data_IF_071697484296
#
_entry.id   IF_071697484296
#
_cell.length_a   1.000
_cell.length_b   1.000
_cell.length_c   1.000
_cell.angle_alpha   90.00
_cell.angle_beta   90.00
_cell.angle_gamma   90.00
#
_symmetry.space_group_name_H-M   'P 1'
#
loop_
_entity.id
_entity.type
_entity.pdbx_description
1 polymer ?
#
# COMPACT_ATOMS: atom_id res chain seq x y z
N UNK A 1 -14.63 10.76 -6.08
CA UNK A 1 -14.17 10.23 -7.21
C UNK A 1 -13.32 9.30 -7.56
N UNK A 2 -12.09 10.02 -7.26
CA UNK A 2 -10.72 9.15 -8.06
C UNK A 2 -10.59 7.67 -6.45
N UNK A 3 -11.18 7.78 -5.29
CA UNK A 3 -10.34 6.98 -4.26
C UNK A 3 -11.25 5.55 -4.94
N UNK A 4 -12.84 6.47 -4.96
CA UNK A 4 -13.81 4.97 -5.04
C UNK A 4 -13.88 4.42 -6.09
N UNK A 5 -12.75 5.00 -7.15
CA UNK A 5 -12.71 4.19 -8.60
C UNK A 5 -11.51 3.46 -8.82
N UNK A 6 -10.48 3.50 -7.71
CA UNK A 6 -9.31 2.98 -7.24
C UNK A 6 -9.69 1.71 -6.66
N UNK A 7 -10.96 1.93 -5.58
CA UNK A 7 -11.00 0.39 -4.87
C UNK A 7 -11.94 0.04 -5.51
N UNK A 8 -12.83 0.27 -6.68
CA UNK A 8 -13.69 -0.68 -7.33
C UNK A 8 -12.89 -1.41 -8.50
N UNK A 9 -11.38 -0.78 -8.68
CA UNK A 9 -10.23 -1.44 -9.45
C UNK A 9 -9.63 -2.51 -8.36
N UNK A 10 -9.36 -2.26 -7.71
CA UNK A 10 -8.84 -3.06 -6.40
C UNK A 10 -9.73 -4.16 -6.54
N UNK A 11 -10.78 -3.91 -6.07
CA UNK A 11 -12.07 -4.97 -5.90
C UNK A 11 -12.22 -6.28 -6.91
N UNK A 12 -12.43 -5.47 -8.16
CA UNK A 12 -11.95 -6.46 -9.76
C UNK A 12 -10.76 -7.23 -9.39
N UNK A 13 -9.66 -6.52 -9.52
CA UNK A 13 -8.39 -6.88 -9.86
C UNK A 13 -8.03 -8.07 -8.38
N UNK A 14 -8.75 -7.90 -7.45
CA UNK A 14 -8.25 -8.82 -5.80
C UNK A 14 -8.51 -10.07 -6.06
N UNK A 15 -9.52 -10.95 -7.09
CA UNK A 15 -9.14 -12.07 -6.79
C UNK A 15 -8.13 -12.89 -7.74
N UNK A 16 -8.01 -11.91 -8.67
CA UNK A 16 -6.80 -12.28 -9.64
C UNK A 16 -5.71 -12.25 -9.20
N UNK A 17 -5.98 -11.14 -8.39
CA UNK A 17 -4.08 -10.62 -7.76
C UNK A 17 -4.08 -11.94 -6.71
N UNK A 18 -5.01 -12.09 -6.14
CA UNK A 18 -4.69 -13.66 -4.99
C UNK A 18 -3.86 -14.73 -5.91
N UNK A 19 -4.47 -14.91 -6.62
CA UNK A 19 -3.60 -16.47 -7.64
C UNK A 19 -2.76 -16.14 -8.46
N UNK A 20 -2.37 -14.88 -8.85
CA UNK A 20 -0.98 -14.43 -9.25
C UNK A 20 -0.17 -14.31 -7.64
N UNK A 21 -0.67 -13.85 -6.82
CA UNK A 21 0.04 -13.77 -5.55
C UNK A 21 0.92 -15.13 -5.26
N UNK A 22 -0.11 -16.07 -4.91
CA UNK A 22 0.45 -17.75 -4.78
C UNK A 22 1.29 -18.07 -5.82
N UNK A 23 1.98 -17.39 -6.97
CA UNK A 23 3.23 -17.73 -7.56
C UNK A 23 3.98 -17.17 -7.37
N UNK A 24 3.60 -15.93 -7.16
CA UNK A 24 4.76 -14.77 -7.09
C UNK A 24 5.24 -14.44 -5.80
N UNK A 25 4.40 -14.72 -4.60
CA UNK A 25 5.27 -14.83 -3.23
C UNK A 25 4.87 -13.91 -2.50
N UNK A 26 4.00 -14.10 -1.13
CA UNK A 26 4.35 -12.39 -0.35
C UNK A 26 5.19 -11.56 -0.04
N UNK A 27 6.54 -12.26 0.07
CA UNK A 27 7.59 -11.44 0.14
C UNK A 27 7.80 -10.42 -0.81
N UNK A 28 8.21 -11.28 -1.84
CA UNK A 28 8.32 -10.72 -3.08
C UNK A 28 7.45 -9.27 -3.40
N UNK A 29 6.00 -9.53 -3.28
CA UNK A 29 5.08 -8.86 -3.30
C UNK A 29 5.13 -7.79 -2.11
N UNK A 30 5.76 -7.95 -1.44
CA UNK A 30 5.74 -6.71 -0.38
C UNK A 30 6.77 -5.84 -0.94
N UNK A 31 7.73 -6.51 -1.37
CA UNK A 31 8.99 -5.65 -1.48
C UNK A 31 8.67 -4.98 -2.58
N UNK A 32 7.68 -5.43 -3.73
CA UNK A 32 7.12 -4.97 -5.08
C UNK A 32 6.72 -3.82 -4.30
N UNK A 33 5.75 -3.80 -3.69
CA UNK A 33 4.56 -2.87 -3.17
C UNK A 33 5.58 -1.39 -2.66
N UNK A 34 6.49 -1.38 -2.69
CA UNK A 34 7.56 -0.16 -1.88
C UNK A 34 8.33 0.48 -3.07
N UNK A 35 8.42 0.11 -4.68
CA UNK A 35 8.55 0.41 -5.74
C UNK A 35 7.38 0.81 -6.14
N UNK A 36 5.87 0.40 -6.38
CA UNK A 36 4.97 1.01 -6.66
C UNK A 36 4.16 2.16 -5.90
N UNK A 37 4.94 2.28 -4.76
CA UNK A 37 4.25 3.09 -3.69
C UNK A 37 5.62 4.17 -3.97
N UNK A 38 6.27 4.39 -3.91
CA UNK A 38 7.23 5.72 -4.28
C UNK A 38 6.99 5.75 -6.09
N UNK A 39 6.90 4.94 -6.78
CA UNK A 39 6.19 5.17 -8.38
C UNK A 39 4.70 5.99 -8.43
N UNK A 40 3.86 5.63 -7.57
CA UNK A 40 2.78 6.73 -7.34
C UNK A 40 2.85 8.05 -6.62
N UNK A 41 4.11 8.29 -6.06
CA UNK A 41 4.05 9.69 -5.81
C UNK A 41 5.48 10.34 -6.62
N UNK A 42 5.69 9.59 -7.01
CA UNK A 42 6.66 9.55 -8.27
C UNK A 42 5.54 10.64 -9.33
N UNK A 43 4.94 10.04 -9.59
CA UNK A 43 3.30 10.44 -10.36
C UNK A 43 3.22 11.79 -10.28
N UNK A 44 2.44 11.68 -9.14
CA UNK A 44 1.95 12.86 -8.03
C UNK A 44 2.84 13.95 -8.21
N UNK A 45 4.31 13.82 -8.23
CA UNK A 45 5.77 14.67 -8.12
C UNK A 45 5.80 15.43 -9.66
N UNK A 46 5.14 15.03 -10.64
CA UNK A 46 5.63 15.29 -12.30
C UNK A 46 4.07 15.90 -12.78
N UNK A 47 2.98 15.72 -12.03
CA UNK A 47 1.74 15.73 -12.49
C UNK A 47 1.64 17.42 -13.05
N UNK A 48 1.03 17.70 -13.95
CA UNK A 48 0.75 19.49 -14.69
C UNK A 48 -0.57 19.09 -15.48
N UNK A 49 -0.92 19.98 -15.46
CA UNK A 49 -2.22 20.66 -16.64
C UNK A 49 -2.44 20.02 -17.96
N UNK A 50 -0.95 19.72 -18.50
CA UNK A 50 -1.00 19.33 -19.62
C UNK A 50 -0.47 17.70 -19.82
N UNK A 51 -0.06 17.34 -19.10
CA UNK A 51 -0.13 15.48 -18.59
C UNK A 51 -1.15 14.86 -18.30
N UNK A 52 -1.97 15.26 -16.93
CA UNK A 52 -2.96 14.90 -15.99
C UNK A 52 -3.86 13.95 -16.43
N UNK A 53 -4.22 14.24 -17.63
CA UNK A 53 -5.46 13.61 -18.56
C UNK A 53 -4.53 11.76 -18.57
N UNK A 54 -3.02 11.55 -18.73
CA UNK A 54 -2.79 10.36 -18.61
C UNK A 54 -2.48 10.05 -17.74
N UNK A 55 -1.77 10.70 -16.72
CA UNK A 55 -0.82 10.73 -15.47
C UNK A 55 -1.91 9.91 -14.29
N UNK A 56 -3.17 10.24 -14.51
CA UNK A 56 -3.73 9.90 -13.22
C UNK A 56 -4.44 8.85 -13.55
N UNK A 57 -4.95 8.38 -14.89
CA UNK A 57 -5.19 6.96 -15.22
C UNK A 57 -4.13 6.17 -14.65
N UNK A 58 -2.71 6.43 -14.90
CA UNK A 58 -1.29 5.53 -14.76
C UNK A 58 -1.38 5.74 -13.00
N UNK A 59 -1.35 6.87 -12.03
CA UNK A 59 -1.71 6.83 -11.08
C UNK A 59 -2.56 5.48 -10.53
N UNK A 60 -4.25 6.21 -10.94
CA UNK A 60 -4.94 4.80 -10.62
C UNK A 60 -4.46 3.31 -10.77
N UNK A 61 -3.80 3.03 -11.81
CA UNK A 61 -3.36 1.74 -11.86
C UNK A 61 -2.12 1.31 -11.29
N UNK A 62 -1.23 2.47 -10.53
CA UNK A 62 -0.09 2.33 -10.61
C UNK A 62 -0.63 1.73 -8.60
N UNK A 63 -1.47 2.48 -8.33
CA UNK A 63 -2.42 2.50 -6.89
C UNK A 63 -3.07 0.93 -6.50
N UNK A 64 -4.15 0.54 -7.54
CA UNK A 64 -4.45 -0.67 -7.54
C UNK A 64 -3.38 -1.88 -7.42
N UNK A 65 -2.34 -1.52 -8.14
CA UNK A 65 -1.15 -2.79 -7.78
C UNK A 65 -1.00 -2.62 -7.02
N UNK A 66 -0.41 -1.85 -6.29
CA UNK A 66 0.19 -1.19 -5.03
C UNK A 66 -0.39 -1.98 -3.80
N UNK A 67 -2.09 -1.64 -3.95
CA UNK A 67 -2.51 -2.56 -3.07
C UNK A 67 -2.66 -4.03 -3.13
N UNK A 68 -2.78 -4.14 -4.01
CA UNK A 68 -2.85 -5.95 -4.43
C UNK A 68 -1.48 -6.48 -3.71
N UNK A 69 -0.22 -5.66 -4.21
CA UNK A 69 0.55 -6.66 -3.69
C UNK A 69 1.36 -5.96 -2.45
N UNK A 70 0.73 -5.11 -1.26
CA UNK A 70 0.60 -4.52 -0.32
C UNK A 70 -0.50 -5.51 0.78
N UNK A 71 -1.44 -4.94 0.49
CA UNK A 71 -2.70 -4.92 1.71
C UNK A 71 -2.89 -6.51 1.96
N UNK A 72 -3.03 -7.04 0.23
CA UNK A 72 -3.32 -8.44 0.80
C UNK A 72 -2.22 -9.10 1.42
N UNK A 73 -0.74 -9.50 1.17
CA UNK A 73 0.37 -10.36 1.49
C UNK A 73 0.35 -9.63 3.05
N UNK A 74 0.14 -8.31 3.40
CA UNK A 74 0.35 -7.54 4.71
C UNK A 74 -0.72 -8.37 5.89
N UNK A 75 -1.95 -8.52 5.03
CA UNK A 75 -2.87 -9.57 6.09
C UNK A 75 -2.60 -11.05 6.32
N UNK A 76 -1.93 -11.37 5.19
CA UNK A 76 -2.14 -12.79 5.85
C UNK A 76 -0.60 -13.03 6.24
N UNK A 77 0.00 -12.55 6.18
CA UNK A 77 1.54 -12.73 7.07
C UNK A 77 1.02 -11.89 8.42
N UNK A 78 0.78 -10.82 8.88
CA UNK A 78 0.11 -10.37 9.73
C UNK A 78 -0.37 -11.25 10.65
N UNK A 79 -1.63 -12.08 10.48
CA UNK A 79 -2.31 -13.57 9.95
C UNK A 79 -1.41 -14.71 11.07
N UNK A 80 -0.81 -14.93 9.94
CA UNK A 80 0.29 -15.76 10.43
C UNK A 80 1.61 -15.54 11.21
N UNK A 81 1.78 -14.49 11.92
CA UNK A 81 3.12 -13.85 12.45
C UNK A 81 2.41 -13.36 13.89
N UNK A 82 1.13 -13.55 13.83
CA UNK A 82 0.29 -13.34 14.77
C UNK A 82 -0.15 -14.65 15.99
N UNK A 83 0.25 -15.21 17.14
CA UNK A 83 0.02 -15.55 17.84
C UNK A 83 -1.58 -15.28 18.69
N UNK A 84 -1.92 -16.73 18.61
CA UNK A 84 -3.46 -16.79 19.44
C UNK A 84 -4.15 -16.52 20.69
N UNK A 85 -2.76 -16.16 21.32
CA UNK A 85 -2.44 -15.74 23.21
C UNK A 85 -2.44 -14.24 22.85
N UNK A 86 -1.64 -13.97 22.15
CA UNK A 86 -1.29 -11.71 21.89
C UNK A 86 -1.63 -11.58 20.93
N UNK A 87 -2.64 -12.06 20.19
CA UNK A 87 -3.32 -11.23 19.07
C UNK A 87 -4.16 -10.38 19.46
N UNK A 88 -4.97 -10.12 20.00
CA UNK A 88 -5.68 -8.79 20.94
C UNK A 88 -4.42 -7.65 20.89
N UNK A 89 -3.12 -8.10 21.72
CA UNK A 89 -2.44 -6.86 22.30
C UNK A 89 -2.26 -6.19 20.99
N UNK A 90 -1.21 -6.78 20.21
CA UNK A 90 -0.65 -6.68 19.19
C UNK A 90 -1.44 -5.70 18.24
N UNK A 91 -2.66 -6.62 17.70
CA UNK A 91 -3.41 -6.06 16.64
C UNK A 91 -4.10 -4.39 17.54
N UNK A 92 -4.43 -4.23 18.93
CA UNK A 92 -4.63 -2.86 19.51
C UNK A 92 -3.73 -1.65 19.33
N UNK A 93 -2.03 -2.45 19.62
CA UNK A 93 -0.84 -1.57 19.29
C UNK A 93 -0.66 -0.80 18.18
N UNK A 94 -1.12 -1.96 17.01
CA UNK A 94 -1.61 -1.23 15.31
C UNK A 94 -2.00 -0.33 15.44
N UNK A 95 -3.21 -0.93 15.81
CA UNK A 95 -4.78 0.44 15.89
C UNK A 95 -4.61 1.29 16.56
N UNK A 96 -3.57 1.40 17.60
CA UNK A 96 -3.23 2.63 18.56
C UNK A 96 -2.54 3.49 17.78
N UNK A 97 -1.37 2.91 16.93
CA UNK A 97 -0.41 3.86 16.14
C UNK A 97 -0.71 4.27 15.06
N UNK A 98 -2.30 3.82 14.41
CA UNK A 98 -2.56 4.16 12.95
C UNK A 98 -3.76 4.96 13.68
N UNK A 99 -4.26 4.72 14.71
CA UNK A 99 -4.83 6.04 14.97
C UNK A 99 -3.90 7.55 15.38
N UNK A 100 -3.00 7.45 15.87
CA UNK A 100 -2.10 8.37 16.56
C UNK A 100 -1.80 8.73 15.02
N UNK A 101 -1.42 8.02 14.12
CA UNK A 101 -1.08 8.84 12.53
C UNK A 101 -2.64 9.60 11.53
N UNK A 102 -3.70 8.88 11.92
CA UNK A 102 -4.49 9.54 11.42
C UNK A 102 -5.12 10.78 11.74
N UNK A 103 -4.64 10.83 12.81
CA UNK A 103 -4.91 12.53 13.83
C UNK A 103 -4.10 13.52 13.79
N UNK A 104 -2.43 12.83 13.33
CA UNK A 104 -1.29 13.95 13.05
C UNK A 104 -0.66 13.99 11.67
N UNK A 105 -1.24 12.97 11.29
CA UNK A 105 -0.76 13.11 9.33
C UNK A 105 -1.15 14.54 8.76
N UNK A 106 -2.60 14.87 8.69
CA UNK A 106 -2.76 15.87 7.83
C UNK A 106 -2.53 16.79 8.72
N UNK A 107 -2.08 16.93 9.31
CA UNK A 107 -1.67 18.46 10.01
C UNK A 107 -0.14 18.63 9.53
N UNK A 108 0.70 17.42 9.74
CA UNK A 108 1.97 17.63 9.28
C UNK A 108 2.17 17.93 7.60
N UNK A 109 1.09 16.99 7.05
CA UNK A 109 0.96 17.28 5.60
C UNK A 109 0.56 18.77 5.50
N UNK A 110 -0.41 19.52 6.23
CA UNK A 110 -1.01 20.25 5.91
C UNK A 110 0.31 21.48 6.02
N UNK A 111 0.91 21.56 7.80
CA UNK A 111 2.41 22.40 7.33
C UNK A 111 2.88 22.49 6.22
N UNK A 112 3.69 21.24 6.01
CA UNK A 112 4.35 21.11 4.72
C UNK A 112 3.81 21.61 3.90
N UNK A 113 2.48 21.53 2.89
CA UNK A 113 2.05 22.36 2.22
C UNK A 113 1.89 23.63 2.32
N UNK A 114 1.98 24.28 3.00
CA UNK A 114 1.86 25.94 3.64
C UNK A 114 3.27 26.05 3.50
N UNK A 115 4.31 25.57 3.78
CA UNK A 115 5.78 26.20 3.70
C UNK A 115 6.79 25.97 2.62
N UNK A 116 6.14 24.77 2.25
CA UNK A 116 7.05 23.88 1.52
C UNK A 116 6.44 23.61 -0.53
N UNK A 117 5.00 23.61 -0.17
CA UNK A 117 4.81 23.14 -1.54
C UNK A 117 4.38 21.43 -1.43
N UNK A 118 3.51 21.48 -3.11
CA UNK A 118 3.38 19.87 -2.88
C UNK A 118 4.20 18.93 -3.15
N UNK A 119 5.19 19.66 -3.94
CA UNK A 119 6.31 19.03 -4.40
C UNK A 119 7.46 17.97 -2.98
N UNK A 120 7.75 19.04 -1.99
CA UNK A 120 8.39 18.65 -0.77
C UNK A 120 7.70 17.54 0.28
N UNK A 121 6.12 17.73 -0.14
CA UNK A 121 5.10 16.60 0.27
C UNK A 121 5.51 15.05 -0.43
N UNK A 122 5.38 15.18 -1.64
CA UNK A 122 5.82 13.78 -2.38
C UNK A 122 7.20 13.46 -2.04
N UNK A 123 8.05 14.55 -2.06
CA UNK A 123 9.60 13.80 -1.82
C UNK A 123 10.16 13.24 -0.24
N UNK A 124 8.62 14.07 0.77
CA UNK A 124 8.99 13.17 1.73
C UNK A 124 8.50 12.00 2.19
N UNK A 125 7.33 11.84 0.94
CA UNK A 125 6.42 10.38 1.06
C UNK A 125 7.84 9.37 0.35
N UNK A 126 7.97 9.68 -0.51
CA UNK A 126 8.74 8.67 -1.27
C UNK A 126 10.18 8.71 -0.51
N UNK A 127 10.78 9.00 0.33
CA UNK A 127 11.52 8.57 1.15
C UNK A 127 10.92 7.95 2.34
N UNK A 128 9.73 8.13 2.92
CA UNK A 128 9.29 7.38 3.98
C UNK A 128 9.11 5.96 3.34
N UNK A 129 8.07 5.93 2.05
CA UNK A 129 8.05 4.31 1.41
C UNK A 129 9.42 3.58 1.11
N UNK A 130 10.56 4.41 0.50
CA UNK A 130 11.90 3.88 0.35
C UNK A 130 12.22 3.21 2.28
N UNK A 131 12.32 3.71 2.77
CA UNK A 131 12.69 3.63 4.50
C UNK A 131 12.10 2.25 4.48
N UNK A 132 10.70 2.39 4.35
CA UNK A 132 9.63 1.48 4.65
C UNK A 132 10.16 -0.27 4.15
N UNK A 133 10.61 -0.07 2.80
CA UNK A 133 11.15 -1.42 2.39
C UNK A 133 12.51 -1.94 2.75
N UNK A 134 13.00 -0.92 3.67
CA UNK A 134 14.39 -1.63 4.63
C UNK A 134 13.49 -2.81 5.08
N UNK A 135 12.56 -2.80 5.82
CA UNK A 135 11.90 -3.60 7.15
C UNK A 135 11.09 -4.98 6.28
N UNK A 136 10.65 -4.76 5.33
CA UNK A 136 10.30 -5.83 3.81
C UNK A 136 11.29 -6.51 3.35
N UNK A 137 12.90 -6.37 3.71
CA UNK A 137 13.89 -6.78 3.11
C UNK A 137 14.37 -8.24 4.47
N UNK A 138 13.57 -8.01 5.25
CA UNK A 138 13.60 -9.07 6.86
C UNK A 138 12.82 -9.71 6.78
N UNK A 139 11.81 -9.27 6.44
CA UNK A 139 10.92 -10.33 6.21
C UNK A 139 11.37 -11.85 6.14
N UNK A 140 10.47 -13.22 6.65
CA UNK A 140 11.31 -14.24 6.41
C UNK A 140 10.45 -14.87 5.06
N UNK A 141 10.65 -15.85 4.28
CA UNK A 141 9.84 -16.13 3.11
C UNK A 141 8.52 -17.09 4.21
N UNK A 142 7.46 -16.82 3.55
CA UNK A 142 6.29 -17.42 3.60
C UNK A 142 5.43 -18.28 2.99
N UNK A 143 5.50 -19.62 2.78
CA UNK A 143 4.78 -20.39 1.55
C UNK A 143 2.98 -20.33 1.75
N UNK A 144 2.68 -19.66 1.73
CA UNK A 144 1.29 -19.75 1.65
C UNK A 144 0.37 -19.68 0.51
N UNK A 145 -0.73 -20.20 0.49
CA UNK A 145 -1.90 -20.54 -0.56
C UNK A 145 -3.25 -20.12 -0.78
N UNK A 146 -3.52 -18.98 -1.54
CA UNK A 146 -4.78 -19.07 -1.54
C UNK A 146 -5.50 -20.17 -2.18
N UNK A 147 -6.74 -20.66 -1.82
CA UNK A 147 -7.63 -21.79 -2.92
C UNK A 147 -8.59 -21.09 -3.18
N UNK A 148 -8.93 -20.19 -2.47
CA UNK A 148 -10.35 -19.14 -2.94
C UNK A 148 -10.74 -18.40 -4.09
N UNK A 149 -12.12 -18.51 -4.71
CA UNK A 149 -12.50 -17.93 -5.99
C UNK A 149 -13.73 -17.66 -5.79
N UNK A 150 -13.96 -16.37 -6.74
CA UNK A 150 -15.77 -15.96 -6.57
C UNK A 150 -16.60 -16.94 -6.44
N UNK A 151 -16.41 -18.39 -6.83
CA UNK A 151 -17.59 -19.29 -7.05
C UNK A 151 -17.74 -20.35 -5.31
N UNK A 152 -16.75 -19.36 -4.68
CA UNK A 152 -17.00 -19.93 -3.20
C UNK A 152 -16.91 -18.73 -2.09
N UNK A 153 -17.65 -17.91 -2.41
CA UNK A 153 -18.30 -16.46 -1.80
C UNK A 153 -19.89 -16.59 -2.43
#
# INVERSE_FOLDING_TARGET
MYYGLGYFLYAITLTIGARFLNKFGFRKALRTSVILGVLFYVIFYFIDQGNLKYLIPFSLLTLAFYRLAYWLPYHVDFAKFTTKKDRGRQISIIEATRSVMKIFAPLIAGFIVSRFNFDALFVLAMILFSVSGIFYLTIPRTREKFSWSWQEA
#
